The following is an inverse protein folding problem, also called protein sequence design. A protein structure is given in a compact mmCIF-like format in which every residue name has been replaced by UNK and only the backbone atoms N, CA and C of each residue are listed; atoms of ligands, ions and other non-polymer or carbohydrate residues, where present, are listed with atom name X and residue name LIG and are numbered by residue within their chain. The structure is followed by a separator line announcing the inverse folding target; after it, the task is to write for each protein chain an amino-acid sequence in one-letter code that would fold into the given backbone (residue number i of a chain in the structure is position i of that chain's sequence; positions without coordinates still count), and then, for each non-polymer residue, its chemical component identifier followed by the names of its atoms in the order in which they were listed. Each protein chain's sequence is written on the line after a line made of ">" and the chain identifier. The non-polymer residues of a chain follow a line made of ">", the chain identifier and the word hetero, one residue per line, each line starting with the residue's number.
data_IF_886312433251
#
_entry.id   IF_886312433251
#
_cell.length_a   1.000
_cell.length_b   1.000
_cell.length_c   1.000
_cell.angle_alpha   90.00
_cell.angle_beta   90.00
_cell.angle_gamma   90.00
#
_symmetry.space_group_name_H-M   'P 1'
#
loop_
_entity.id
_entity.type
_entity.pdbx_description
1 polymer ?
#
# COMPACT_ATOMS: atom_id res chain seq x y z
N UNK A 1 2.41 -15.78 16.68
CA UNK A 1 1.18 -14.88 15.73
C UNK A 1 0.95 -13.80 16.86
N UNK A 2 1.55 -12.45 16.60
CA UNK A 2 0.97 -11.34 17.48
C UNK A 2 -0.32 -10.96 17.44
N UNK A 3 -1.18 -10.86 18.78
CA UNK A 3 -2.70 -11.05 18.61
C UNK A 3 -2.68 -9.48 18.44
N UNK A 4 -3.73 -9.18 17.19
CA UNK A 4 -4.27 -8.17 16.59
C UNK A 4 -4.50 -7.42 17.69
N UNK A 5 -4.42 -6.13 18.01
CA UNK A 5 -4.69 -4.79 18.93
C UNK A 5 -5.57 -4.48 18.91
N UNK A 6 -6.87 -3.61 19.07
CA UNK A 6 -7.76 -2.64 19.18
C UNK A 6 -6.75 -1.54 18.83
N UNK A 7 -7.46 -0.57 18.38
CA UNK A 7 -6.63 1.02 17.88
C UNK A 7 -7.31 1.46 19.38
N UNK A 8 -6.31 2.42 19.80
CA UNK A 8 -7.23 3.54 20.91
C UNK A 8 -7.37 4.60 20.47
N UNK A 9 -8.07 5.62 20.89
CA UNK A 9 -9.07 6.47 20.86
C UNK A 9 -7.61 7.34 20.07
N UNK A 10 -6.78 7.70 20.25
CA UNK A 10 -5.69 8.69 19.45
C UNK A 10 -5.39 8.11 18.38
N UNK A 11 -5.23 7.19 18.03
CA UNK A 11 -4.66 6.12 16.64
C UNK A 11 -5.77 6.54 15.91
N UNK A 12 -7.23 5.93 16.82
CA UNK A 12 -8.39 6.46 15.73
C UNK A 12 -8.62 7.18 15.00
N UNK A 13 -8.37 8.93 15.74
CA UNK A 13 -8.48 9.73 15.79
C UNK A 13 -7.54 10.38 14.72
N UNK A 14 -6.18 10.07 15.16
CA UNK A 14 -5.12 10.86 13.77
C UNK A 14 -5.73 9.81 12.44
N UNK A 15 -5.66 8.68 12.47
CA UNK A 15 -6.26 8.06 10.97
C UNK A 15 -7.29 8.22 10.21
N UNK A 16 -8.81 9.03 11.00
CA UNK A 16 -9.30 9.75 10.47
C UNK A 16 -9.18 11.11 9.60
N UNK A 17 -8.25 11.62 11.05
CA UNK A 17 -7.94 12.76 10.46
C UNK A 17 -7.14 12.51 9.16
N UNK A 18 -6.47 11.91 9.07
CA UNK A 18 -5.48 11.77 7.47
C UNK A 18 -6.24 11.22 6.43
N UNK A 19 -7.81 10.75 7.06
CA UNK A 19 -8.75 10.25 5.61
C UNK A 19 -9.11 11.34 5.03
N UNK A 20 -9.20 12.54 5.88
CA UNK A 20 -10.05 13.58 5.40
C UNK A 20 -9.02 14.97 4.93
N UNK A 21 -8.09 14.54 5.35
CA UNK A 21 -6.71 15.25 4.89
C UNK A 21 -6.12 14.93 3.51
N UNK A 22 -6.37 14.17 2.94
CA UNK A 22 -6.08 13.26 1.72
C UNK A 22 -6.82 13.86 0.78
N UNK A 23 -6.59 15.33 0.13
CA UNK A 23 -7.23 15.82 -0.87
C UNK A 23 -6.74 15.52 -2.10
N UNK A 24 -5.70 14.54 -2.40
CA UNK A 24 -5.10 14.23 -3.52
C UNK A 24 -5.51 12.76 -3.71
N UNK A 25 -6.79 12.49 -3.09
CA UNK A 25 -7.44 10.98 -3.54
C UNK A 25 -7.95 11.33 -4.89
N UNK A 26 -8.44 10.74 -5.28
CA UNK A 26 -8.83 10.26 -6.33
C UNK A 26 -10.44 9.85 -6.32
N UNK A 27 -11.28 10.63 -6.68
CA UNK A 27 -13.24 9.87 -6.66
C UNK A 27 -13.21 8.68 -7.79
N UNK A 28 -14.20 8.18 -7.14
CA UNK A 28 -14.80 7.16 -8.12
C UNK A 28 -15.81 7.22 -8.97
N UNK A 29 -16.57 6.82 -9.70
CA UNK A 29 -17.06 7.34 -10.47
C UNK A 29 -16.35 8.83 -12.17
N UNK A 30 -15.25 9.72 -11.58
CA UNK A 30 -15.08 10.46 -12.02
C UNK A 30 -13.57 10.73 -11.93
N UNK A 31 -12.13 9.99 -11.26
CA UNK A 31 -11.32 9.85 -11.46
C UNK A 31 -10.75 8.93 -11.95
N UNK A 32 -11.57 7.69 -11.41
CA UNK A 32 -11.67 6.13 -11.74
C UNK A 32 -12.42 5.49 -12.03
N UNK A 33 -12.65 4.69 -12.57
CA UNK A 33 -14.00 3.71 -12.68
C UNK A 33 -13.35 2.15 -12.24
N UNK A 34 -13.76 1.17 -11.59
CA UNK A 34 -13.48 -0.12 -11.90
C UNK A 34 -14.73 -0.97 -12.33
N UNK A 35 -14.36 -2.20 -12.35
CA UNK A 35 -15.66 -3.20 -12.97
C UNK A 35 -15.28 -4.47 -11.96
N UNK A 36 -16.04 -4.94 -10.98
CA UNK A 36 -16.07 -5.71 -9.83
C UNK A 36 -15.84 -6.95 -10.48
N UNK A 37 -16.98 -7.39 -11.62
CA UNK A 37 -16.98 -8.75 -12.21
C UNK A 37 -17.70 -9.74 -11.08
N UNK A 38 -17.39 -11.17 -11.22
CA UNK A 38 -17.23 -11.86 -10.50
C UNK A 38 -16.53 -12.09 -9.24
N UNK A 39 -17.42 -13.05 -8.52
CA UNK A 39 -16.47 -13.51 -7.49
C UNK A 39 -15.64 -14.21 -7.08
N UNK A 40 -14.05 -14.11 -6.69
CA UNK A 40 -13.12 -14.65 -6.23
C UNK A 40 -13.58 -16.37 -5.89
N UNK A 41 -13.02 -16.81 -6.49
CA UNK A 41 -12.87 -18.47 -5.30
C UNK A 41 -12.12 -18.04 -3.78
N UNK A 42 -12.38 -19.58 -3.30
CA UNK A 42 -10.94 -19.77 -2.13
C UNK A 42 -9.82 -20.04 -3.16
N UNK A 43 -8.92 -19.85 -2.83
CA UNK A 43 -7.12 -20.03 -3.14
C UNK A 43 -6.49 -19.84 -1.82
N UNK A 44 -5.91 -21.15 -1.75
CA UNK A 44 -4.92 -21.50 -0.64
C UNK A 44 -3.21 -20.92 -1.03
N UNK A 45 -3.02 -20.31 0.20
CA UNK A 45 -1.17 -20.08 0.00
C UNK A 45 -0.40 -20.56 -0.69
N UNK A 46 0.31 -20.08 -1.82
CA UNK A 46 1.17 -20.62 -2.46
C UNK A 46 0.37 -22.12 -3.76
N UNK A 47 -1.11 -21.75 -4.03
CA UNK A 47 -1.61 -22.77 -5.01
C UNK A 47 -1.36 -21.41 -6.27
N UNK A 48 -0.97 -21.86 -7.19
CA UNK A 48 -1.12 -21.40 -8.68
C UNK A 48 -2.33 -21.27 -9.77
N UNK A 49 -3.20 -21.93 -8.77
CA UNK A 49 -4.31 -22.28 -9.27
C UNK A 49 -5.69 -21.51 -9.32
N UNK A 50 -6.08 -20.16 -10.04
CA UNK A 50 -6.91 -19.64 -9.57
C UNK A 50 -8.35 -19.90 -10.25
N UNK A 51 -9.52 -19.98 -10.45
CA UNK A 51 -10.61 -19.69 -11.36
C UNK A 51 -10.72 -18.30 -11.34
N UNK A 52 -11.03 -18.10 -12.89
CA UNK A 52 -11.18 -16.82 -13.47
C UNK A 52 -12.71 -16.26 -13.12
N UNK A 53 -12.97 -15.42 -12.62
CA UNK A 53 -14.10 -14.92 -12.92
C UNK A 53 -14.30 -13.79 -13.10
N UNK A 54 -13.19 -12.55 -13.80
CA UNK A 54 -13.09 -11.32 -14.24
C UNK A 54 -12.32 -11.75 -15.84
N UNK A 55 -13.29 -11.40 -16.83
CA UNK A 55 -13.11 -11.80 -18.11
C UNK A 55 -11.89 -9.97 -18.42
N UNK A 56 -12.38 -8.89 -17.80
CA UNK A 56 -12.43 -7.78 -18.06
C UNK A 56 -10.99 -7.45 -16.75
N UNK A 57 -9.91 -6.27 -17.38
CA UNK A 57 -9.35 -5.71 -16.15
C UNK A 57 -10.32 -4.83 -15.17
N UNK A 58 -9.86 -5.00 -14.07
CA UNK A 58 -10.58 -4.25 -12.97
C UNK A 58 -10.47 -2.92 -13.42
N UNK A 59 -9.53 -1.74 -13.73
CA UNK A 59 -9.99 -0.70 -13.61
C UNK A 59 -9.83 -0.42 -15.37
N UNK A 60 -11.53 0.28 -15.24
CA UNK A 60 -11.93 0.24 -16.94
C UNK A 60 -11.60 1.89 -16.70
N UNK A 61 -11.16 2.63 -15.90
CA UNK A 61 -10.78 3.80 -16.67
C UNK A 61 -9.80 4.74 -15.44
N UNK A 62 -9.14 5.63 -15.41
CA UNK A 62 -7.62 5.98 -14.68
C UNK A 62 -7.58 7.72 -14.96
N UNK A 63 -7.96 8.33 -14.83
CA UNK A 63 -7.18 9.82 -14.86
C UNK A 63 -6.07 10.17 -14.92
N UNK A 64 -5.46 9.69 -15.89
CA UNK A 64 -3.84 9.77 -15.78
C UNK A 64 -3.52 11.23 -15.90
N UNK A 65 -3.90 11.66 -16.52
CA UNK A 65 -3.58 13.37 -16.48
C UNK A 65 -3.28 13.72 -15.39
N UNK A 66 -4.51 13.59 -14.61
CA UNK A 66 -4.71 13.86 -12.93
C UNK A 66 -3.45 13.45 -12.27
N UNK A 67 -3.35 12.10 -12.67
CA UNK A 67 -1.98 11.60 -11.62
C UNK A 67 -0.49 12.32 -12.15
N UNK A 68 -0.49 12.53 -13.35
CA UNK A 68 0.99 13.05 -13.67
C UNK A 68 0.69 14.88 -13.63
N UNK A 69 -0.48 15.55 -13.11
CA UNK A 69 -0.29 16.68 -12.54
C UNK A 69 0.04 16.84 -11.25
N UNK A 70 -0.82 15.69 -10.25
CA UNK A 70 -0.33 15.78 -9.00
C UNK A 70 0.87 15.13 -8.62
N UNK A 71 1.75 16.03 -7.98
CA UNK A 71 3.63 15.79 -8.03
C UNK A 71 3.47 14.29 -6.77
N UNK A 72 2.91 14.27 -5.90
CA UNK A 72 2.75 12.90 -5.52
C UNK A 72 2.53 11.78 -5.89
N UNK A 73 1.82 11.39 -6.78
CA UNK A 73 1.57 10.89 -7.76
C UNK A 73 2.44 10.35 -8.77
N UNK A 74 2.94 11.77 -9.43
CA UNK A 74 4.08 11.93 -10.74
C UNK A 74 5.59 11.21 -10.10
N UNK A 75 5.78 11.08 -8.81
CA UNK A 75 7.03 11.24 -8.13
C UNK A 75 6.98 9.42 -8.04
N UNK A 76 5.98 9.32 -7.16
CA UNK A 76 5.14 8.23 -6.92
C UNK A 76 5.41 6.88 -7.56
N UNK A 77 5.28 7.54 -9.29
CA UNK A 77 5.41 6.50 -10.36
C UNK A 77 6.26 6.23 -10.91
N UNK A 78 7.57 7.45 -11.11
CA UNK A 78 8.64 7.54 -11.70
C UNK A 78 9.54 6.07 -10.64
N UNK A 79 9.39 6.28 -8.92
CA UNK A 79 9.88 5.44 -8.54
C UNK A 79 9.16 3.89 -8.48
N UNK A 80 8.16 3.62 -8.89
CA UNK A 80 7.33 2.26 -9.21
C UNK A 80 8.04 1.66 -10.74
N UNK A 81 8.47 2.82 -11.36
CA UNK A 81 9.01 2.31 -12.58
C UNK A 81 10.31 1.83 -12.86
N UNK A 82 11.13 2.60 -12.09
CA UNK A 82 12.72 1.93 -11.41
C UNK A 82 12.94 0.93 -10.82
N UNK A 83 11.67 0.87 -10.26
CA UNK A 83 12.48 -0.66 -9.21
C UNK A 83 11.59 -1.68 -10.44
N UNK A 84 10.86 -1.77 -11.35
CA UNK A 84 10.23 -2.51 -12.32
C UNK A 84 11.98 -3.35 -13.19
N UNK A 85 12.34 -2.05 -13.53
CA UNK A 85 13.48 -2.29 -14.52
C UNK A 85 14.63 -2.93 -13.64
N UNK A 86 14.91 -2.85 -12.13
CA UNK A 86 15.91 -3.38 -11.52
C UNK A 86 15.82 -4.60 -11.38
N UNK A 87 14.71 -5.27 -11.61
CA UNK A 87 14.34 -6.97 -11.36
C UNK A 87 15.11 -7.67 -12.13
N UNK A 88 15.91 -8.19 -10.92
CA UNK A 88 17.20 -9.27 -11.40
C UNK A 88 18.73 -8.90 -11.36
N UNK A 89 19.44 -8.09 -10.82
CA UNK A 89 20.77 -7.48 -10.80
C UNK A 89 21.08 -7.08 -9.14
N UNK A 90 22.25 -7.21 -8.88
CA UNK A 90 22.35 -6.50 -7.95
C UNK A 90 22.29 -4.86 -7.37
N UNK A 91 21.39 -4.38 -6.83
CA UNK A 91 21.11 -3.31 -6.72
C UNK A 91 21.97 -2.15 -6.35
N UNK A 92 22.26 -1.71 -7.24
CA UNK A 92 23.34 -0.29 -6.80
C UNK A 92 22.50 1.11 -6.63
N UNK A 93 22.14 2.04 -5.87
CA UNK A 93 21.65 2.20 -5.77
C UNK A 93 22.39 3.89 -6.26
N UNK A 94 21.86 4.50 -7.52
CA UNK A 94 22.23 5.19 -8.66
C UNK A 94 22.33 6.62 -7.72
N UNK A 95 22.96 8.13 -8.34
CA UNK A 95 22.49 8.69 -7.83
C UNK A 95 21.22 9.79 -8.58
N UNK A 96 20.74 9.21 -9.38
CA UNK A 96 19.29 9.42 -10.30
C UNK A 96 18.42 8.68 -9.09
N UNK A 97 18.27 7.39 -8.71
CA UNK A 97 17.52 6.97 -7.62
C UNK A 97 17.23 7.86 -6.37
N UNK A 98 18.76 8.03 -5.79
CA UNK A 98 18.90 8.82 -4.44
C UNK A 98 17.90 10.05 -4.70
N UNK A 99 17.65 11.19 -5.56
CA UNK A 99 17.25 12.19 -6.59
C UNK A 99 15.81 12.09 -6.48
N UNK A 100 15.01 10.86 -6.62
CA UNK A 100 13.72 10.33 -7.02
C UNK A 100 13.64 10.05 -5.68
N UNK A 101 14.03 9.27 -4.90
CA UNK A 101 13.41 9.19 -3.20
C UNK A 101 13.53 10.50 -2.50
N UNK A 102 14.11 11.10 -2.92
CA UNK A 102 14.36 12.91 -2.15
C UNK A 102 13.24 13.24 -2.69
N UNK A 103 12.72 13.78 -3.78
CA UNK A 103 11.84 14.47 -4.48
C UNK A 103 10.40 13.94 -3.97
N UNK A 104 10.37 12.47 -3.88
CA UNK A 104 9.24 11.97 -3.66
C UNK A 104 9.10 12.26 -2.03
N UNK A 105 10.14 12.23 -1.22
CA UNK A 105 10.29 12.74 0.20
C UNK A 105 9.59 13.97 0.70
N UNK A 106 9.85 15.12 -0.60
CA UNK A 106 9.80 16.33 -0.32
C UNK A 106 8.53 17.11 -0.47
N UNK A 107 7.94 16.03 -1.61
CA UNK A 107 6.24 16.31 -2.18
C UNK A 107 5.40 15.67 -0.84
N UNK A 108 5.71 14.47 -0.63
CA UNK A 108 4.80 13.90 0.61
C UNK A 108 4.91 14.71 1.60
N UNK A 109 5.74 15.36 2.31
CA UNK A 109 5.68 15.91 3.33
C UNK A 109 5.34 17.85 3.49
N UNK A 110 5.09 17.88 2.03
CA UNK A 110 4.52 18.95 1.92
C UNK A 110 3.02 19.22 2.22
N UNK A 111 2.39 17.85 1.92
CA UNK A 111 1.03 17.46 2.09
C UNK A 111 0.06 17.54 3.46
N UNK A 112 -0.55 17.90 3.75
CA UNK A 112 -1.62 18.29 5.09
C UNK A 112 -1.57 16.82 5.99
N UNK A 113 -1.74 15.71 5.00
CA UNK A 113 -1.67 13.89 5.94
C UNK A 113 -0.43 14.05 6.25
N UNK A 114 1.00 14.43 5.72
CA UNK A 114 1.87 13.75 6.29
C UNK A 114 2.62 14.88 7.38
N UNK A 115 2.29 15.84 7.36
CA UNK A 115 1.92 17.05 8.77
C UNK A 115 1.26 17.05 9.48
N UNK A 116 0.21 16.04 9.04
CA UNK A 116 -0.73 15.89 10.80
C UNK A 116 0.18 14.69 10.96
N UNK A 117 0.69 13.59 10.14
CA UNK A 117 1.09 12.60 10.76
C UNK A 117 2.55 13.35 11.81
N UNK A 118 3.51 13.74 11.04
CA UNK A 118 4.29 14.15 11.75
C UNK A 118 3.96 14.73 13.17
N UNK A 119 3.22 15.43 13.40
CA UNK A 119 2.69 16.41 14.24
C UNK A 119 2.64 15.56 15.50
N UNK A 120 1.51 14.34 15.43
CA UNK A 120 1.09 13.08 16.10
C UNK A 120 2.14 12.31 16.21
N UNK A 121 3.34 12.41 15.61
CA UNK A 121 4.60 11.08 15.91
C UNK A 121 5.28 11.98 16.85
N UNK A 122 5.57 13.42 16.83
CA UNK A 122 6.22 14.18 17.15
C UNK A 122 5.35 14.08 18.57
N UNK A 123 4.38 14.22 18.71
CA UNK A 123 3.38 14.41 19.81
C UNK A 123 3.87 13.02 21.06
N UNK A 124 3.98 11.99 20.43
CA UNK A 124 4.07 10.92 20.62
C UNK A 124 6.01 10.00 20.94
N UNK A 125 6.33 11.22 20.95
CA UNK A 125 8.32 10.99 21.37
C UNK A 125 9.04 10.38 20.24
N UNK A 126 8.30 10.09 18.73
CA UNK A 126 8.18 9.04 18.07
C UNK A 126 9.56 9.37 17.02
N UNK A 127 8.97 11.13 17.06
CA UNK A 127 9.56 11.59 15.62
C UNK A 127 10.37 12.54 16.02
N UNK A 128 11.40 13.13 15.36
CA UNK A 128 12.09 14.98 15.72
C UNK A 128 11.16 15.84 14.82
N UNK A 129 11.03 16.80 15.68
CA UNK A 129 10.10 17.88 15.58
C UNK A 129 11.03 18.72 14.37
N UNK A 130 11.75 18.49 13.46
CA UNK A 130 12.68 19.33 12.51
C UNK A 130 12.82 18.42 11.90
N UNK A 131 11.85 19.10 10.42
CA UNK A 131 11.69 18.52 9.82
C UNK A 131 12.43 17.83 8.36
N UNK A 132 14.05 18.43 8.97
CA UNK A 132 15.26 17.83 8.26
C UNK A 132 15.53 16.16 8.37
N UNK A 133 15.13 16.06 9.99
CA UNK A 133 15.29 15.12 10.95
C UNK A 133 14.41 13.91 10.56
N UNK A 134 13.13 14.61 10.18
CA UNK A 134 12.04 13.86 10.27
C UNK A 134 11.62 13.13 8.09
N UNK A 135 12.60 14.19 7.10
CA UNK A 135 12.95 13.67 6.58
C UNK A 135 13.94 12.83 5.85
N UNK A 136 14.77 12.39 7.05
CA UNK A 136 15.47 11.73 6.61
C UNK A 136 15.50 10.51 7.69
N UNK A 137 14.38 10.57 8.96
CA UNK A 137 13.97 9.09 9.45
C UNK A 137 12.56 8.24 8.39
N UNK A 138 12.24 9.63 7.48
CA UNK A 138 11.53 8.48 6.16
C UNK A 138 11.98 7.91 5.12
N UNK A 139 13.44 8.75 4.78
CA UNK A 139 14.48 7.67 4.19
C UNK A 139 14.86 7.00 4.59
N UNK A 140 15.22 6.76 5.86
CA UNK A 140 15.76 5.10 6.48
C UNK A 140 14.71 4.34 6.79
N UNK A 141 13.85 4.43 6.73
CA UNK A 141 12.37 3.28 7.20
C UNK A 141 12.12 3.48 5.73
N UNK A 142 12.22 3.74 4.59
CA UNK A 142 10.95 3.77 3.05
C UNK A 142 12.38 2.97 2.12
N UNK A 143 13.40 3.91 2.28
CA UNK A 143 14.56 3.55 1.00
C UNK A 143 15.57 3.14 1.39
N UNK A 144 16.15 3.07 2.64
CA UNK A 144 17.45 2.67 2.93
C UNK A 144 17.16 1.29 2.98
N UNK A 145 18.32 0.28 1.98
CA UNK A 145 18.56 -0.86 1.44
C UNK A 145 18.67 -1.53 3.05
N UNK A 146 18.08 -2.96 2.82
CA UNK A 146 18.57 -3.55 3.64
C UNK A 146 18.94 -5.36 3.09
N UNK A 147 20.07 -6.32 3.48
CA UNK A 147 19.82 -7.72 3.56
C UNK A 147 18.86 -8.42 3.67
N UNK A 148 18.33 -8.95 2.19
CA UNK A 148 17.28 -10.32 1.94
C UNK A 148 17.60 -11.27 2.77
N UNK A 149 18.85 -11.89 2.78
CA UNK A 149 19.31 -13.14 3.11
C UNK A 149 20.70 -12.52 4.26
N UNK A 150 20.86 -13.53 4.89
CA UNK A 150 22.15 -13.61 6.11
C UNK A 150 23.19 -13.76 5.03
N UNK A 151 23.30 -14.11 3.68
CA UNK A 151 24.88 -14.57 3.10
C UNK A 151 24.06 -13.05 1.44
N UNK A 152 23.25 -12.27 1.48
CA UNK A 152 23.59 -11.76 -0.06
C UNK A 152 23.70 -10.40 0.85
N UNK A 153 24.21 -9.36 -0.48
CA UNK A 153 24.14 -7.83 -0.14
C UNK A 153 22.62 -7.31 0.31
N UNK A 154 23.10 -5.92 0.17
CA UNK A 154 21.66 -4.92 0.41
C UNK A 154 21.09 -4.65 -0.59
N UNK A 155 19.95 -5.47 -0.91
CA UNK A 155 19.22 -5.78 -2.02
C UNK A 155 17.81 -5.35 -2.05
N UNK A 156 17.39 -4.46 -1.34
CA UNK A 156 15.98 -4.40 -1.12
C UNK A 156 15.47 -3.05 -0.07
N UNK A 157 14.41 -2.47 0.04
CA UNK A 157 13.92 -1.38 0.49
C UNK A 157 12.48 -1.78 1.14
N UNK A 158 11.96 -0.76 2.33
CA UNK A 158 10.49 -0.85 2.51
C UNK A 158 9.88 -0.41 1.36
N UNK A 159 9.98 0.54 0.84
CA UNK A 159 9.25 1.03 -0.43
C UNK A 159 9.11 -0.11 -1.44
N UNK A 160 9.73 -0.77 -1.84
CA UNK A 160 9.36 -2.31 -2.45
C UNK A 160 8.61 -2.69 -2.27
N UNK A 161 9.41 -3.24 -0.73
CA UNK A 161 8.48 -4.29 -0.29
C UNK A 161 6.40 -4.47 -0.41
N UNK A 162 6.50 -2.61 0.01
CA UNK A 162 4.86 -2.12 0.08
C UNK A 162 4.55 -2.08 -1.68
N UNK A 163 4.74 -1.59 -1.96
CA UNK A 163 4.18 -0.80 -3.26
C UNK A 163 4.58 -1.17 -4.23
N UNK A 164 5.91 -2.03 -4.73
CA UNK A 164 6.23 -2.66 -6.15
C UNK A 164 5.87 -3.93 -5.87
N UNK A 165 6.19 -4.22 -4.83
CA UNK A 165 5.26 -6.26 -4.48
C UNK A 165 6.93 -7.24 -5.05
N UNK A 166 6.41 -7.88 -4.76
CA UNK A 166 8.25 -8.81 -4.63
C UNK A 166 7.77 -10.23 -4.80
N UNK A 167 8.31 -11.08 -5.84
CA UNK A 167 8.03 -12.66 -5.85
C UNK A 167 9.34 -13.42 -5.34
N UNK A 168 8.73 -13.86 -3.75
CA UNK A 168 9.44 -14.70 -3.16
C UNK A 168 9.91 -15.78 -3.58
N UNK A 169 11.26 -15.92 -3.94
CA UNK A 169 11.89 -17.34 -4.12
C UNK A 169 11.21 -17.76 -6.34
N UNK A 170 10.38 -16.74 -6.63
CA UNK A 170 9.71 -17.01 -8.11
C UNK A 170 8.73 -17.75 -7.48
N UNK A 171 8.09 -17.81 -6.57
CA UNK A 171 7.33 -19.11 -5.99
C UNK A 171 5.57 -18.36 -5.34
N UNK A 172 5.73 -17.13 -5.03
CA UNK A 172 4.51 -16.34 -4.27
C UNK A 172 4.97 -15.52 -4.04
N UNK A 173 3.76 -14.30 -4.65
CA UNK A 173 3.77 -13.11 -4.45
C UNK A 173 3.93 -12.56 -3.39
N UNK A 174 4.46 -11.71 -2.59
CA UNK A 174 4.41 -10.80 -1.34
C UNK A 174 4.07 -9.29 -1.71
N UNK A 175 3.23 -8.54 -0.87
CA UNK A 175 3.09 -7.28 -1.62
C UNK A 175 2.27 -7.06 -2.90
N UNK A 176 2.32 -6.00 -3.46
CA UNK A 176 1.72 -5.45 -4.56
C UNK A 176 -0.05 -5.66 -3.82
N UNK A 177 -0.26 -4.09 -3.02
CA UNK A 177 -1.60 -3.77 -2.57
C UNK A 177 -1.94 -2.77 -2.47
N UNK A 178 -0.76 -2.02 -3.37
CA UNK A 178 -1.43 -0.61 -3.77
C UNK A 178 -2.11 -0.42 -5.06
N UNK A 179 -2.68 0.48 -5.25
CA UNK A 179 -3.88 0.42 -6.46
C UNK A 179 -3.19 1.04 -7.51
N UNK A 180 -2.30 1.91 -7.51
CA UNK A 180 -1.77 2.49 -8.73
C UNK A 180 -0.63 1.07 -9.03
N UNK A 181 0.39 0.93 -8.60
CA UNK A 181 0.88 -0.04 -8.86
C UNK A 181 -0.16 -1.19 -9.82
N UNK A 182 -0.88 -1.75 -9.35
CA UNK A 182 -2.23 -2.54 -9.47
C UNK A 182 -2.40 -2.28 -10.65
N UNK A 183 -2.81 -1.03 -10.96
CA UNK A 183 -3.58 -0.34 -12.22
C UNK A 183 -2.63 -0.58 -13.58
N UNK A 184 -1.03 -0.18 -13.04
CA UNK A 184 -0.17 -0.15 -13.90
C UNK A 184 0.46 -1.10 -14.56
N UNK A 185 0.16 -2.22 -13.46
CA UNK A 185 1.02 -3.63 -14.43
C UNK A 185 -0.47 -4.36 -14.50
N UNK A 186 -1.94 -4.16 -14.17
CA UNK A 186 -2.87 -4.26 -15.44
C UNK A 186 -2.85 -3.98 -16.68
N UNK A 187 -2.05 -2.77 -16.66
CA UNK A 187 -2.13 -2.20 -18.27
C UNK A 187 -0.80 -2.59 -18.69
N UNK A 188 -0.14 -3.40 -18.25
CA UNK A 188 0.74 -3.72 -19.06
C UNK A 188 1.04 -5.12 -19.11
N UNK A 189 -0.53 -5.99 -18.96
CA UNK A 189 -0.76 -7.30 -19.04
C UNK A 189 0.19 -7.96 -18.17
N UNK A 190 0.66 -7.40 -16.66
CA UNK A 190 1.20 -8.18 -15.87
C UNK A 190 0.67 -8.88 -15.08
N UNK A 191 -0.33 -7.87 -14.79
CA UNK A 191 -1.61 -8.42 -13.48
C UNK A 191 -2.77 -8.77 -14.18
N UNK A 192 -3.21 -10.10 -13.73
CA UNK A 192 -4.27 -10.64 -14.36
C UNK A 192 -5.72 -10.63 -13.39
N UNK A 193 -6.48 -9.68 -13.55
CA UNK A 193 -7.51 -9.72 -12.03
C UNK A 193 -8.20 -10.90 -12.48
N UNK A 194 -8.98 -12.01 -11.02
CA UNK A 194 -9.11 -13.08 -10.84
C UNK A 194 -11.05 -12.90 -10.40
N UNK A 195 -11.27 -11.71 -9.89
CA UNK A 195 -12.57 -11.48 -9.11
C UNK A 195 -12.12 -10.80 -7.92
N UNK A 196 -13.24 -10.78 -7.02
CA UNK A 196 -13.54 -9.63 -6.11
C UNK A 196 -13.71 -10.64 -4.65
N UNK A 197 -13.33 -10.50 -3.54
CA UNK A 197 -13.60 -11.69 -2.64
C UNK A 197 -14.96 -11.07 -1.60
N UNK A 198 -15.94 -10.91 -1.83
CA UNK A 198 -16.95 -10.80 -0.50
C UNK A 198 -16.68 -11.28 0.53
N UNK A 199 -17.20 -10.94 1.71
CA UNK A 199 -16.92 -11.32 2.85
C UNK A 199 -18.13 -12.29 3.29
N UNK A 200 -17.99 -13.69 4.31
CA UNK A 200 -18.67 -14.30 4.72
C UNK A 200 -20.42 -13.93 4.67
N UNK A 201 -20.24 -12.64 5.30
CA UNK A 201 -21.68 -12.45 5.92
C UNK A 201 -22.30 -11.18 5.37
N UNK A 202 -21.87 -10.46 3.93
CA UNK A 202 -22.08 -9.31 3.67
C UNK A 202 -22.65 -9.15 1.85
N UNK A 203 -23.54 -8.47 1.70
CA UNK A 203 -23.45 -7.92 0.27
C UNK A 203 -22.02 -8.27 -0.45
N UNK A 204 -22.21 -7.56 -1.93
CA UNK A 204 -21.19 -7.58 -3.16
C UNK A 204 -20.74 -6.10 -2.39
N UNK A 205 -19.73 -5.70 -2.29
CA UNK A 205 -18.59 -4.31 -1.97
C UNK A 205 -19.52 -3.58 -3.45
N UNK A 206 -19.48 -2.28 -3.14
CA UNK A 206 -19.75 -1.23 -4.21
C UNK A 206 -18.36 -0.79 -5.55
N UNK A 207 -18.63 -0.28 -6.64
CA UNK A 207 -17.53 -0.22 -7.37
C UNK A 207 -17.28 1.50 -6.54
N UNK A 208 -17.66 2.24 -5.53
CA UNK A 208 -17.34 3.42 -5.29
C UNK A 208 -16.73 2.99 -3.63
N UNK A 209 -16.33 1.76 -3.00
CA UNK A 209 -15.64 1.34 -2.19
C UNK A 209 -14.04 1.64 -2.40
N UNK A 210 -13.18 2.05 -1.29
CA UNK A 210 -12.05 2.93 -0.95
C UNK A 210 -11.45 1.63 -0.77
N UNK A 211 -11.85 0.47 -0.01
CA UNK A 211 -11.44 -0.75 0.11
C UNK A 211 -11.59 -1.75 -0.59
N UNK A 212 -10.91 -2.64 -1.17
CA UNK A 212 -11.20 -3.81 -1.66
C UNK A 212 -10.81 -5.51 -1.08
N UNK A 213 -10.96 -5.96 -1.41
CA UNK A 213 -10.53 -7.91 -1.24
C UNK A 213 -10.01 -8.30 -2.87
N UNK A 214 -9.10 -8.15 -3.50
CA UNK A 214 -8.86 -8.83 -4.61
C UNK A 214 -7.84 -9.72 -4.65
N UNK A 215 -8.42 -10.52 -5.64
CA UNK A 215 -7.48 -11.73 -6.18
C UNK A 215 -6.53 -11.44 -7.82
N UNK A 216 -6.00 -12.01 -7.91
CA UNK A 216 -5.00 -11.59 -9.17
C UNK A 216 -4.20 -12.45 -9.13
N UNK A 217 -3.66 -12.76 -10.60
CA UNK A 217 -2.38 -13.30 -10.77
C UNK A 217 -1.43 -12.25 -11.08
N UNK A 218 -0.37 -12.52 -10.80
CA UNK A 218 0.81 -11.29 -11.14
C UNK A 218 1.88 -12.18 -12.26
N UNK A 219 2.48 -12.02 -13.28
CA UNK A 219 3.50 -12.66 -14.48
C UNK A 219 3.65 -14.19 -13.65
N UNK A 220 1.89 -15.05 -14.05
CA UNK A 220 2.10 -16.21 -13.75
C UNK A 220 1.30 -17.14 -12.44
N UNK A 221 1.83 -16.17 -11.53
CA UNK A 221 1.67 -16.79 -10.35
C UNK A 221 0.53 -16.25 -9.67
N UNK A 222 0.00 -16.95 -8.83
CA UNK A 222 -1.27 -16.36 -8.19
C UNK A 222 -1.15 -15.83 -6.98
N UNK A 223 -1.94 -14.75 -6.84
CA UNK A 223 -2.19 -14.22 -5.63
C UNK A 223 -3.39 -14.63 -4.70
N UNK A 224 -3.20 -14.80 -3.28
CA UNK A 224 -4.18 -15.25 -2.72
C UNK A 224 -5.07 -13.96 -2.60
N UNK A 225 -5.84 -14.29 -1.99
CA UNK A 225 -6.94 -12.46 -1.25
C UNK A 225 -5.96 -11.59 -0.58
N UNK A 226 -5.83 -10.31 -1.26
CA UNK A 226 -5.57 -9.30 -0.86
C UNK A 226 -6.57 -8.01 -0.39
N UNK A 227 -5.99 -7.49 0.83
CA UNK A 227 -7.06 -5.91 0.66
C UNK A 227 -6.08 -4.78 -0.25
N UNK A 228 -6.56 -3.90 -0.15
CA UNK A 228 -6.21 -2.83 -0.91
C UNK A 228 -6.70 -1.65 -0.88
N UNK A 229 -6.46 -0.67 0.00
CA UNK A 229 -7.10 0.88 -0.66
C UNK A 229 -6.85 0.94 -2.05
N UNK A 230 -8.00 1.62 -2.33
CA UNK A 230 -8.20 1.81 -3.90
C UNK A 230 -8.70 3.74 -3.86
N UNK A 231 -7.68 4.39 -5.08
CA UNK A 231 -8.29 6.28 -5.17
C UNK A 231 -6.97 6.54 -4.23
N UNK A 232 -7.11 6.19 -2.92
CA UNK A 232 -6.45 6.69 -1.69
C UNK A 232 -4.46 7.28 -2.54
N UNK A 233 -4.24 8.62 -1.75
CA UNK A 233 -2.97 8.79 -2.11
C UNK A 233 -1.99 8.33 -1.90
N UNK A 234 -0.42 8.12 -2.83
CA UNK A 234 0.60 7.62 -1.46
C UNK A 234 1.15 8.26 -0.53
N UNK A 235 0.90 9.68 0.12
CA UNK A 235 0.86 10.04 1.18
C UNK A 235 0.09 9.73 1.98
N UNK A 236 -0.88 9.39 2.15
CA UNK A 236 -1.87 8.45 2.83
C UNK A 236 -1.67 7.14 3.15
N UNK A 237 -1.28 6.53 2.43
CA UNK A 237 -0.38 4.67 2.92
C UNK A 237 0.74 4.83 3.45
N UNK A 238 1.61 5.75 2.94
CA UNK A 238 3.00 6.27 3.82
C UNK A 238 2.66 6.35 5.27
N UNK A 239 1.94 7.69 5.14
CA UNK A 239 1.42 8.30 6.52
C UNK A 239 0.73 7.29 7.22
N UNK A 240 -0.04 6.21 7.15
CA UNK A 240 -0.83 5.40 7.85
C UNK A 240 0.28 4.74 8.06
N UNK A 241 1.10 4.04 7.36
CA UNK A 241 1.70 2.93 7.88
C UNK A 241 3.12 3.26 8.42
N UNK A 242 3.82 4.44 8.41
CA UNK A 242 4.83 4.85 9.00
C UNK A 242 4.33 5.32 10.69
N UNK A 243 2.84 5.61 10.76
CA UNK A 243 2.57 5.80 12.39
C UNK A 243 2.26 4.22 12.99
N UNK A 244 1.57 3.53 12.01
CA UNK A 244 1.96 1.69 12.76
C UNK A 244 2.67 1.51 12.85
N UNK A 245 3.91 1.58 12.04
CA UNK A 245 5.54 1.28 12.23
C UNK A 245 6.52 1.78 13.65
N UNK A 246 5.49 3.11 14.39
CA UNK A 246 6.00 3.59 15.40
C UNK A 246 5.55 3.02 16.43
N UNK A 247 3.91 1.92 16.36
CA UNK A 247 3.68 1.61 17.38
C UNK A 247 4.39 0.51 18.30
N UNK A 248 5.11 0.04 17.96
CA UNK A 248 5.96 -1.42 18.27
C UNK A 248 7.54 -1.10 18.02
N UNK A 249 7.89 -2.52 18.21
CA UNK A 249 9.50 -2.72 17.62
C UNK A 249 9.33 -4.03 17.55
N UNK A 250 7.96 -4.92 17.38
CA UNK A 250 7.84 -6.24 16.89
C UNK A 250 8.08 -6.16 15.28
N UNK A 251 8.41 -7.81 14.98
CA UNK A 251 8.37 -8.24 13.95
C UNK A 251 7.02 -7.86 12.99
N UNK A 252 6.00 -7.81 13.12
CA UNK A 252 4.67 -7.95 12.81
C UNK A 252 3.78 -6.69 14.24
N UNK A 253 3.11 -5.98 13.33
CA UNK A 253 2.42 -5.14 14.02
C UNK A 253 0.97 -5.26 13.49
N UNK A 254 0.27 -5.02 14.38
CA UNK A 254 -1.40 -5.51 13.45
C UNK A 254 -2.40 -5.08 14.52
N UNK A 255 -2.98 -3.86 13.76
CA UNK A 255 -4.21 -3.35 14.49
C UNK A 255 -5.61 -2.94 13.98
N UNK A 256 -6.96 -3.16 14.76
CA UNK A 256 -7.74 -3.25 14.56
C UNK A 256 -8.67 -2.06 14.29
N UNK A 257 -8.79 -0.81 13.65
CA UNK A 257 -9.28 0.50 13.64
C UNK A 257 -10.40 0.71 12.54
N UNK A 258 -11.14 1.74 13.40
CA UNK A 258 -12.18 2.10 12.04
C UNK A 258 -11.72 3.11 11.18
N UNK A 259 -11.64 3.37 10.10
CA UNK A 259 -10.87 4.51 9.40
C UNK A 259 -12.45 4.84 8.39
N UNK A 260 -12.78 5.98 9.02
CA UNK A 260 -14.13 6.57 8.51
C UNK A 260 -15.32 5.48 8.03
N UNK A 261 -15.95 4.54 7.58
CA UNK A 261 -16.72 3.99 7.26
C UNK A 261 -16.18 2.48 7.56
N UNK A 262 -15.06 2.15 7.40
CA UNK A 262 -14.44 0.66 7.15
C UNK A 262 -13.74 0.52 8.26
N UNK A 263 -13.47 -1.11 8.77
CA UNK A 263 -13.01 -1.46 9.91
C UNK A 263 -11.83 -2.52 9.28
N UNK A 264 -10.60 -1.94 9.50
CA UNK A 264 -9.77 -2.24 8.93
C UNK A 264 -8.68 -3.05 10.34
N UNK A 265 -8.42 -3.96 9.68
CA UNK A 265 -6.97 -4.58 10.16
C UNK A 265 -5.85 -3.82 9.83
N UNK A 266 -5.00 -3.35 9.89
CA UNK A 266 -3.84 -2.52 9.33
C UNK A 266 -2.91 -3.47 9.83
N UNK A 267 -1.84 -4.08 9.07
CA UNK A 267 -0.96 -4.92 9.51
C UNK A 267 0.43 -4.60 8.61
N UNK A 268 1.46 -4.30 9.74
CA UNK A 268 2.65 -3.64 9.42
C UNK A 268 3.55 -4.44 9.63
N UNK A 269 5.06 -5.12 8.63
CA UNK A 269 5.99 -5.93 9.24
C UNK A 269 6.75 -5.72 9.28
N UNK A 270 7.66 -5.62 9.93
CA UNK A 270 9.57 -4.76 10.34
C UNK A 270 10.61 -5.53 10.02
N UNK A 271 11.64 -5.07 9.47
CA UNK A 271 12.43 -5.90 9.00
C UNK A 271 13.81 -4.60 9.92
N UNK A 272 14.20 -4.95 10.74
CA UNK A 272 15.35 -4.22 11.64
C UNK A 272 14.74 -2.88 12.14
N UNK A 273 15.30 -1.78 10.78
CA UNK A 273 14.79 -0.36 11.42
C UNK A 273 13.68 -0.33 10.31
N UNK A 274 13.46 -0.81 9.07
CA UNK A 274 12.92 -0.50 7.80
C UNK A 274 11.82 -1.13 7.79
N UNK A 275 10.78 -1.12 7.39
CA UNK A 275 9.48 -0.86 6.77
C UNK A 275 9.21 -2.02 6.00
N UNK A 276 8.89 -3.49 5.90
CA UNK A 276 8.47 -4.52 5.51
C UNK A 276 7.01 -4.59 4.86
N UNK A 277 6.28 -5.24 4.06
CA UNK A 277 4.95 -6.09 3.51
C UNK A 277 4.13 -5.05 4.27
N UNK A 278 3.23 -4.47 4.29
CA UNK A 278 2.04 -3.58 5.04
C UNK A 278 0.84 -3.45 4.17
N UNK A 279 -0.01 -3.86 4.43
CA UNK A 279 -1.69 -3.77 3.92
C UNK A 279 -2.40 -3.34 4.86
N UNK A 280 -3.87 -2.99 4.24
CA UNK A 280 -4.86 -3.45 5.00
C UNK A 280 -5.52 -4.67 4.58
N UNK A 281 -6.88 -5.06 5.73
CA UNK A 281 -7.58 -6.42 5.80
C UNK A 281 -8.94 -5.76 6.22
N UNK A 282 -9.99 -5.79 5.27
CA UNK A 282 -11.17 -4.99 5.12
C UNK A 282 -11.57 -6.47 6.05
N UNK A 283 -12.14 -5.53 7.66
CA UNK A 283 -13.23 -7.03 7.99
C UNK A 283 -14.47 -6.77 7.86
N UNK A 284 -14.86 -5.24 8.46
CA UNK A 284 -16.06 -4.61 8.23
C UNK A 284 -16.40 -3.46 7.30
N UNK A 285 -17.41 -2.87 6.94
CA UNK A 285 -17.70 -1.74 5.88
C UNK A 285 -18.91 -1.42 6.87
N UNK A 286 -19.83 -0.06 6.50
CA UNK A 286 -20.86 0.27 7.28
C UNK A 286 -21.52 0.60 6.27
N UNK A 287 -21.15 0.58 4.72
CA UNK A 287 -22.12 1.16 3.68
C UNK A 287 -23.83 0.28 3.55
N UNK A 288 -24.04 -0.26 4.32
CA UNK A 288 -25.67 -0.75 4.80
C UNK A 288 -26.23 -0.68 6.01
N UNK A 289 -26.54 0.24 6.03
CA UNK A 289 -27.47 0.95 7.22
C UNK A 289 -28.26 1.89 7.18
N UNK A 290 -28.97 2.12 5.78
CA UNK A 290 -29.68 2.91 6.26
C UNK A 290 -30.95 3.25 4.75
#
# INVERSE_FOLDING_TARGET
>A
MSRSQKADQDLTKVLNQLWHLDKNRLRPGTDYRISLQGKAGYVAQGSNVARDQAKAPLFTYVNEDKLKSIKTYEYFISLLDNYEMSTGVSETVTSEELKENKLFIDAIVETDVMKCAHQYLVKKGKSPSDLGQFKRQLYDIWFRLYHRDRSGGEDSCGFEHVFVGEAKYGKEIMGLHNWVQFYLQEKHDHVDYKGYKARDNKDTPDEDDHVLNLQFSWKGLVKPVGGSFIGVSPEFEVALFTIIFFMSTEKMTSVVVKVDEYVLELVVCRHGQSIGTSYPKLLSSNNRDL
#
